data_IF_341923920940
#
_entry.id   IF_341923920940
#
_cell.length_a   1.000
_cell.length_b   1.000
_cell.length_c   1.000
_cell.angle_alpha   90.00
_cell.angle_beta   90.00
_cell.angle_gamma   90.00
#
_symmetry.space_group_name_H-M   'P 1'
#
loop_
_entity.id
_entity.type
_entity.pdbx_description
1 polymer ?
#
# COMPACT_ATOMS: atom_id res chain seq x y z
N UNK A 1 -3.68 -14.27 4.42
CA UNK A 1 -2.76 -13.66 4.41
C UNK A 1 -2.44 -12.43 5.76
N UNK A 2 -2.62 -13.41 6.79
CA UNK A 2 -2.18 -13.02 8.53
C UNK A 2 -0.98 -12.89 8.84
N UNK A 3 -0.33 -13.34 8.40
CA UNK A 3 1.27 -13.70 8.75
C UNK A 3 1.91 -12.09 7.66
N UNK A 4 1.39 -11.67 6.53
CA UNK A 4 2.03 -10.36 6.03
C UNK A 4 0.91 -8.98 7.10
N UNK A 5 -0.02 -9.19 7.11
CA UNK A 5 -0.30 -8.40 8.15
C UNK A 5 0.18 -8.35 9.75
N UNK A 6 0.75 -9.01 10.17
CA UNK A 6 1.23 -9.14 11.27
C UNK A 6 2.76 -8.77 11.48
N UNK A 7 3.19 -9.30 10.18
CA UNK A 7 4.91 -8.31 9.66
C UNK A 7 4.72 -6.48 9.71
N UNK A 8 3.52 -6.18 8.70
CA UNK A 8 3.71 -5.14 8.02
C UNK A 8 3.24 -4.14 9.65
N UNK A 9 2.46 -4.97 10.83
CA UNK A 9 2.00 -4.03 12.23
C UNK A 9 3.06 -4.14 12.59
N UNK A 10 4.30 -4.89 12.52
CA UNK A 10 5.14 -5.02 13.68
C UNK A 10 6.06 -3.94 13.01
N UNK A 11 6.55 -3.53 11.37
CA UNK A 11 7.38 -3.04 11.53
C UNK A 11 7.18 -1.23 10.86
N UNK A 12 5.58 -1.06 11.28
CA UNK A 12 4.97 -0.25 11.62
C UNK A 12 4.99 0.54 12.55
N UNK A 13 4.73 -0.40 13.94
CA UNK A 13 4.90 0.12 15.55
C UNK A 13 6.72 0.75 15.83
N UNK A 14 7.65 0.13 15.00
CA UNK A 14 9.05 0.10 14.62
C UNK A 14 9.83 1.27 14.03
N UNK A 15 8.85 2.14 13.10
CA UNK A 15 9.13 2.96 12.27
C UNK A 15 8.50 4.23 12.24
N UNK A 16 9.21 4.99 13.49
CA UNK A 16 8.76 6.46 13.43
C UNK A 16 8.20 7.71 12.15
N UNK A 17 8.46 6.73 11.33
CA UNK A 17 8.32 7.59 9.83
C UNK A 17 6.92 7.34 9.31
N UNK A 18 6.49 6.21 9.57
CA UNK A 18 5.53 5.88 9.26
C UNK A 18 3.80 6.50 9.39
N UNK A 19 3.65 7.12 8.72
CA UNK A 19 2.40 7.70 9.02
C UNK A 19 0.78 6.76 8.15
N UNK A 20 -0.54 6.91 9.21
CA UNK A 20 -1.60 6.26 8.34
C UNK A 20 -2.34 7.56 7.02
N UNK A 21 -3.04 6.76 6.59
CA UNK A 21 -3.53 7.95 5.55
C UNK A 21 -4.50 9.08 6.56
N UNK A 22 -4.89 9.74 6.22
CA UNK A 22 -5.43 10.96 7.26
C UNK A 22 -7.02 10.17 7.37
N UNK A 23 -8.00 9.66 6.31
CA UNK A 23 -9.22 8.72 6.70
C UNK A 23 -8.98 7.80 7.51
N UNK A 24 -7.59 7.17 7.67
CA UNK A 24 -7.51 5.61 8.18
C UNK A 24 -7.00 5.46 9.27
N UNK A 25 -6.69 6.72 10.06
CA UNK A 25 -6.34 6.81 10.74
C UNK A 25 -6.44 6.81 12.53
N UNK A 26 -7.91 6.92 12.47
CA UNK A 26 -8.82 6.67 13.42
C UNK A 26 -9.13 5.18 13.95
N UNK A 27 -9.16 4.22 12.49
CA UNK A 27 -9.26 2.76 12.93
C UNK A 27 -7.84 2.14 12.04
N UNK A 28 -6.66 2.84 12.59
CA UNK A 28 -5.46 2.12 12.50
C UNK A 28 -5.83 1.63 10.90
N UNK A 29 -6.35 1.75 9.64
CA UNK A 29 -6.25 1.08 9.08
C UNK A 29 -5.34 1.23 8.00
N UNK A 30 -4.41 0.13 7.66
CA UNK A 30 -3.39 0.10 7.02
C UNK A 30 -3.49 -1.00 5.72
N UNK A 31 -4.47 -1.98 6.28
CA UNK A 31 -4.37 -2.82 5.18
C UNK A 31 -5.78 -3.38 4.76
N UNK A 32 -6.35 -3.92 3.98
CA UNK A 32 -7.86 -5.04 3.36
C UNK A 32 -6.88 -5.94 2.65
N UNK A 33 -7.32 -7.72 3.01
CA UNK A 33 -7.11 -8.57 1.89
C UNK A 33 -8.48 -9.07 1.87
N UNK A 34 -8.69 -9.59 0.38
CA UNK A 34 -9.26 -10.50 0.48
C UNK A 34 -8.82 -11.51 -0.91
N UNK A 35 -8.94 -12.88 -0.07
CA UNK A 35 -8.40 -13.67 -1.10
C UNK A 35 -7.12 -13.57 -1.48
N UNK A 36 -6.59 -13.09 -2.54
CA UNK A 36 -5.28 -12.57 -3.41
C UNK A 36 -4.77 -11.09 -3.59
N UNK A 37 -6.43 -10.70 -3.29
CA UNK A 37 -6.29 -8.92 -3.55
C UNK A 37 -5.89 -8.01 -2.34
N UNK A 38 -4.77 -7.39 -2.38
CA UNK A 38 -4.15 -6.28 -1.19
C UNK A 38 -4.17 -5.16 -1.58
N UNK A 39 -5.33 -4.73 -0.29
CA UNK A 39 -5.13 -2.72 -0.89
C UNK A 39 -4.48 -2.51 0.99
N UNK A 40 -2.91 -1.33 0.38
CA UNK A 40 -2.50 -1.20 1.50
C UNK A 40 -2.69 0.51 1.38
N UNK A 41 -2.74 0.88 2.36
CA UNK A 41 -3.27 2.46 2.73
C UNK A 41 -1.87 3.34 3.67
N UNK A 42 -1.56 4.39 3.46
CA UNK A 42 -0.29 5.16 4.00
C UNK A 42 -0.73 6.50 3.65
N UNK A 43 0.20 6.80 4.40
CA UNK A 43 0.41 8.81 3.64
C UNK A 43 1.10 8.81 2.79
N UNK A 44 1.11 9.64 1.98
CA UNK A 44 1.92 9.69 0.04
C UNK A 44 3.18 10.34 0.84
N UNK A 45 4.08 9.44 1.33
CA UNK A 45 5.42 9.97 1.75
C UNK A 45 6.36 8.85 1.36
N UNK A 46 7.77 8.59 1.35
CA UNK A 46 8.86 8.15 1.13
C UNK A 46 8.78 7.36 1.93
N UNK A 47 8.61 7.49 3.70
CA UNK A 47 9.20 6.67 4.56
C UNK A 47 8.02 5.47 4.94
N UNK A 48 6.60 5.29 4.79
CA UNK A 48 5.98 4.88 4.71
C UNK A 48 5.51 4.18 3.70
N UNK A 49 5.72 4.51 2.35
CA UNK A 49 5.91 3.68 1.43
C UNK A 49 7.02 2.23 1.40
N UNK A 50 7.78 3.08 2.03
CA UNK A 50 9.21 2.01 2.16
C UNK A 50 8.57 1.43 2.92
N UNK A 51 8.01 1.37 4.61
CA UNK A 51 7.58 0.41 5.23
C UNK A 51 7.12 -0.72 4.89
N UNK A 52 6.33 -0.42 3.78
CA UNK A 52 5.47 -1.22 2.93
C UNK A 52 6.43 -2.17 1.81
N UNK A 53 7.29 -1.55 1.18
CA UNK A 53 8.45 -2.41 0.33
C UNK A 53 8.98 -3.27 1.55
N UNK A 54 9.90 -2.94 2.51
CA UNK A 54 9.96 -3.87 3.37
C UNK A 54 9.72 -5.15 3.94
N UNK A 55 8.01 -4.60 4.19
CA UNK A 55 7.44 -5.67 4.60
C UNK A 55 7.26 -6.54 3.66
N UNK A 56 7.00 -6.29 2.36
CA UNK A 56 6.22 -7.40 1.14
C UNK A 56 7.51 -7.83 1.02
N UNK A 57 8.84 -7.28 0.79
CA UNK A 57 10.25 -8.44 0.55
C UNK A 57 10.34 -9.31 1.91
N UNK A 58 10.22 -9.33 3.17
CA UNK A 58 10.60 -9.90 4.22
C UNK A 58 9.36 -10.98 4.00
N UNK A 59 7.68 -10.30 3.78
CA UNK A 59 6.95 -11.96 3.81
C UNK A 59 7.69 -12.51 2.19
N UNK A 60 7.88 -12.08 1.12
CA UNK A 60 8.59 -12.73 -0.25
C UNK A 60 9.95 -13.69 0.40
N UNK A 61 10.42 -12.97 1.16
CA UNK A 61 11.49 -13.83 1.39
C UNK A 61 11.23 -14.96 2.06
N UNK A 62 10.30 -15.11 3.11
CA UNK A 62 9.93 -16.34 4.33
C UNK A 62 9.08 -16.97 3.91
N UNK A 63 7.92 -16.69 2.59
CA UNK A 63 6.91 -17.62 2.23
C UNK A 63 7.18 -17.90 0.49
N UNK A 64 8.00 -17.48 0.09
CA UNK A 64 8.25 -17.50 -1.41
C UNK A 64 7.26 -16.63 -2.36
N UNK A 65 6.34 -16.54 -1.61
CA UNK A 65 5.26 -15.48 -2.72
C UNK A 65 5.70 -14.22 -2.94
N UNK A 66 5.94 -13.84 -3.90
CA UNK A 66 6.34 -12.54 -4.70
C UNK A 66 4.88 -11.60 -5.19
N UNK A 67 4.98 -10.52 -4.66
CA UNK A 67 3.90 -9.56 -5.35
C UNK A 67 4.44 -9.61 -6.50
N UNK A 68 2.93 -9.52 -7.88
CA UNK A 68 3.53 -9.54 -9.24
C UNK A 68 2.65 -7.63 -10.30
N UNK A 69 4.44 -7.34 -9.96
CA UNK A 69 4.58 -5.90 -10.57
C UNK A 69 3.49 -5.55 -11.26
N UNK A 70 2.96 -6.49 -12.47
CA UNK A 70 1.93 -6.27 -14.03
C UNK A 70 0.33 -6.12 -13.19
N UNK A 71 0.22 -6.62 -12.15
CA UNK A 71 -0.84 -6.58 -11.64
C UNK A 71 -0.91 -5.53 -10.55
N UNK A 72 -0.15 -5.06 -10.08
CA UNK A 72 -0.18 -3.96 -8.56
C UNK A 72 0.27 -2.58 -8.84
N UNK A 73 -0.64 -2.03 -8.37
CA UNK A 73 -0.81 -0.25 -8.85
C UNK A 73 -0.39 0.27 -7.92
N UNK A 74 0.05 1.82 -7.66
CA UNK A 74 0.21 2.55 -6.66
C UNK A 74 -0.99 3.92 -7.14
N UNK A 75 -1.54 3.85 -6.43
CA UNK A 75 -2.44 5.26 -6.75
C UNK A 75 -2.13 6.17 -5.47
N UNK A 76 -1.81 7.36 -6.33
CA UNK A 76 -1.58 8.09 -5.60
C UNK A 76 -2.76 9.68 -5.26
N UNK A 77 -2.66 9.93 -3.96
CA UNK A 77 -3.83 11.17 -4.12
C UNK A 77 -2.98 12.41 -4.99
N UNK A 78 -4.04 13.35 -5.46
CA UNK A 78 -4.33 14.39 -6.68
C UNK A 78 -3.03 15.74 -5.57
N UNK A 79 -3.34 15.77 -4.01
CA UNK A 79 -2.78 16.73 -3.90
C UNK A 79 -0.95 16.25 -3.47
N UNK A 80 -0.82 15.16 -3.51
CA UNK A 80 0.58 14.63 -3.47
C UNK A 80 1.42 14.18 -4.84
N UNK A 81 1.20 15.13 -5.98
CA UNK A 81 1.97 14.96 -7.21
C UNK A 81 3.52 15.24 -7.12
N UNK A 82 3.90 16.14 -6.15
CA UNK A 82 5.35 16.57 -6.12
C UNK A 82 6.22 15.07 -5.63
N UNK A 83 5.81 14.38 -4.48
CA UNK A 83 6.54 13.16 -4.11
C UNK A 83 6.42 12.14 -5.03
N UNK A 84 5.53 12.26 -6.53
CA UNK A 84 5.00 11.15 -7.05
C UNK A 84 6.26 9.95 -7.86
N UNK A 85 7.38 10.77 -8.16
CA UNK A 85 8.00 9.92 -8.80
C UNK A 85 8.44 9.10 -7.80
N UNK A 86 9.02 9.76 -6.57
CA UNK A 86 9.94 9.25 -5.42
C UNK A 86 8.98 7.72 -5.31
N UNK A 87 8.15 7.84 -4.93
CA UNK A 87 7.25 7.11 -4.38
C UNK A 87 7.07 5.34 -5.67
N UNK A 88 7.15 5.85 -7.17
CA UNK A 88 7.01 4.81 -7.56
C UNK A 88 8.64 4.37 -7.77
N UNK A 89 9.56 5.36 -7.92
CA UNK A 89 10.46 4.31 -7.75
C UNK A 89 10.70 3.28 -6.57
N UNK A 90 10.25 3.84 -5.48
CA UNK A 90 10.55 2.56 -4.42
C UNK A 90 9.78 1.87 -4.36
N UNK A 91 8.54 1.28 -4.99
CA UNK A 91 7.74 0.19 -4.70
C UNK A 91 8.05 -0.61 -6.29
N UNK A 92 8.90 0.24 -7.83
CA UNK A 92 8.36 -0.20 -8.62
C UNK A 92 7.45 -0.48 -9.50
N UNK A 93 6.41 -0.36 -8.83
CA UNK A 93 5.01 -0.51 -9.41
C UNK A 93 4.69 0.21 -10.54
N UNK A 94 3.94 0.23 -11.10
CA UNK A 94 2.93 1.07 -12.04
C UNK A 94 2.05 1.91 -11.71
N UNK A 95 2.21 2.81 -12.33
CA UNK A 95 0.91 3.77 -11.68
C UNK A 95 -0.65 3.60 -11.94
N UNK A 96 -1.70 2.95 -10.47
CA UNK A 96 -2.30 3.21 -11.22
C UNK A 96 -3.70 3.95 -11.68
N UNK A 97 -4.23 3.87 -12.73
CA UNK A 97 -4.90 5.22 -12.98
C UNK A 97 -6.56 5.01 -12.58
N UNK A 98 -7.41 5.78 -11.65
CA UNK A 98 -8.32 5.78 -11.37
C UNK A 98 -9.77 5.67 -12.66
N UNK A 99 -10.89 5.04 -12.05
CA UNK A 99 -11.09 4.16 -11.05
C UNK A 99 -10.11 2.78 -10.69
N UNK A 100 -9.32 2.90 -9.60
CA UNK A 100 -9.24 1.47 -9.21
C UNK A 100 -10.15 0.71 -8.94
N UNK A 101 -9.75 -0.56 -9.27
CA UNK A 101 -10.42 -2.21 -9.22
C UNK A 101 -10.26 -2.63 -8.19
N UNK A 102 -11.39 -3.02 -7.71
CA UNK A 102 -11.19 -3.88 -6.40
C UNK A 102 -12.33 -4.96 -6.50
N UNK A 103 -11.65 -6.13 -6.70
CA UNK A 103 -12.79 -7.47 -6.65
C UNK A 103 -14.02 -6.59 -7.64
N UNK A 104 -13.19 -6.80 -9.29
CA UNK A 104 -14.52 -6.20 -10.39
C UNK A 104 -15.16 -4.59 -9.82
N UNK A 105 -15.00 -4.05 -8.54
CA UNK A 105 -15.88 -2.92 -8.68
C UNK A 105 -14.99 -1.97 -8.50
N UNK A 106 -15.67 -0.96 -9.35
CA UNK A 106 -14.35 0.79 -9.14
C UNK A 106 -14.62 1.03 -8.14
N UNK A 107 -13.58 1.18 -7.41
CA UNK A 107 -12.99 2.33 -6.16
C UNK A 107 -13.26 3.65 -6.53
N UNK A 108 -14.36 4.10 -6.79
CA UNK A 108 -15.02 5.52 -7.18
C UNK A 108 -14.56 6.80 -5.77
N UNK A 109 -13.73 7.90 -6.28
CA UNK A 109 -13.24 8.43 -5.76
C UNK A 109 -14.29 9.49 -5.21
N UNK A 110 -15.67 9.12 -5.62
CA UNK A 110 -16.78 10.10 -5.02
C UNK A 110 -17.98 8.84 -4.50
N UNK A 111 -19.11 9.53 -3.66
CA UNK A 111 -20.46 8.52 -3.16
C UNK A 111 -20.94 8.60 -4.44
N UNK A 112 -21.12 7.76 -4.78
CA UNK A 112 -22.75 7.55 -5.69
C UNK A 112 -23.75 8.39 -4.69
#
# INVERSE_FOLDING_TARGET
MKVLRMLLQQLIEQDLGFSFHWHCRELGLFQLCFADDLLLFCKANVSSVSVFKRGLDLFASLSGLHVNPAKSHLSISRSAHDVRSDLLAVLDFQEGRFPVQYLELPLLSSRL
#
